data_IF_316422921938
#
_entry.id   IF_316422921938
#
_cell.length_a   1.000
_cell.length_b   1.000
_cell.length_c   1.000
_cell.angle_alpha   90.00
_cell.angle_beta   90.00
_cell.angle_gamma   90.00
#
_symmetry.space_group_name_H-M   'P 1'
#
loop_
_entity.id
_entity.type
_entity.pdbx_description
1 polymer ?
#
# COMPACT_ATOMS: atom_id res chain seq x y z
N UNK A 1 28.45 -27.05 -43.32
CA UNK A 1 29.42 -26.91 -43.63
C UNK A 1 29.80 -25.81 -43.16
N UNK A 2 30.64 -25.24 -42.21
CA UNK A 2 31.46 -24.40 -41.43
C UNK A 2 31.57 -22.90 -42.28
N UNK A 3 31.15 -21.77 -41.68
CA UNK A 3 32.42 -20.82 -40.91
C UNK A 3 31.84 -19.91 -40.42
N UNK A 4 32.86 -19.76 -39.08
CA UNK A 4 32.78 -19.11 -37.72
C UNK A 4 33.48 -17.90 -38.57
N UNK A 5 33.24 -16.83 -37.64
CA UNK A 5 33.83 -15.77 -37.83
C UNK A 5 33.80 -14.99 -35.96
N UNK A 6 34.63 -15.47 -35.32
CA UNK A 6 35.41 -14.73 -34.26
C UNK A 6 35.76 -13.69 -34.27
N UNK A 7 35.35 -12.86 -33.38
CA UNK A 7 35.94 -11.09 -33.43
C UNK A 7 37.19 -11.53 -31.34
N UNK A 8 38.16 -11.61 -31.09
CA UNK A 8 38.23 -11.71 -29.83
C UNK A 8 39.15 -10.29 -29.14
N UNK A 9 39.23 -10.04 -28.09
CA UNK A 9 40.23 -9.42 -27.84
C UNK A 9 40.17 -7.42 -27.16
N UNK A 10 40.33 -6.82 -26.40
CA UNK A 10 40.81 -6.97 -25.74
C UNK A 10 40.83 -6.42 -24.07
N UNK A 11 41.43 -7.30 -22.85
CA UNK A 11 41.28 -6.84 -21.41
C UNK A 11 42.53 -5.92 -21.32
N UNK A 12 42.46 -4.93 -20.39
CA UNK A 12 43.12 -4.35 -20.12
C UNK A 12 43.30 -4.35 -18.11
N UNK A 13 44.20 -4.99 -17.36
CA UNK A 13 44.56 -5.03 -16.89
C UNK A 13 45.41 -3.96 -15.75
N UNK A 14 45.47 -3.15 -14.77
CA UNK A 14 46.30 -2.85 -13.93
C UNK A 14 45.88 -2.07 -12.40
N UNK A 15 45.67 -2.47 -11.81
CA UNK A 15 46.39 -2.55 -10.27
C UNK A 15 47.03 -1.07 -9.75
N UNK A 16 46.75 -0.69 -8.41
CA UNK A 16 47.33 -0.70 -7.37
C UNK A 16 46.90 -0.33 -5.70
N UNK A 17 46.86 -0.36 -5.28
CA UNK A 17 46.59 -0.53 -3.78
C UNK A 17 45.99 -1.41 -2.74
N UNK A 18 47.38 -2.00 -2.27
CA UNK A 18 47.70 -3.15 -1.29
C UNK A 18 48.16 -2.42 0.09
N UNK A 19 47.70 -2.44 0.97
CA UNK A 19 48.35 -2.40 2.31
C UNK A 19 47.47 -3.59 3.46
N UNK A 20 47.82 -4.58 3.96
CA UNK A 20 47.67 -5.58 5.31
C UNK A 20 47.59 -4.56 6.56
N UNK A 21 47.02 -5.15 7.27
CA UNK A 21 47.22 -5.20 8.91
C UNK A 21 46.49 -5.90 9.74
N UNK A 22 46.61 -7.25 9.86
CA UNK A 22 46.30 -7.80 10.91
C UNK A 22 46.80 -7.13 12.20
N UNK A 23 46.25 -6.97 12.70
CA UNK A 23 46.01 -6.72 14.34
C UNK A 23 45.13 -7.11 15.54
N UNK A 24 45.06 -8.43 16.03
CA UNK A 24 44.35 -8.51 17.73
C UNK A 24 44.63 -7.43 18.14
N UNK A 25 43.44 -7.23 19.08
CA UNK A 25 43.40 -6.92 20.70
C UNK A 25 42.08 -5.95 21.05
N UNK A 26 42.00 -7.14 22.04
CA UNK A 26 40.81 -6.57 23.31
C UNK A 26 39.61 -6.18 23.11
N UNK A 27 38.48 -6.90 22.96
CA UNK A 27 37.08 -6.91 24.16
C UNK A 27 37.86 -6.63 25.58
N UNK A 28 37.89 -5.91 25.94
CA UNK A 28 37.61 -5.63 27.68
C UNK A 28 38.09 -4.58 28.25
N UNK A 29 37.23 -3.51 28.55
CA UNK A 29 37.06 -3.06 30.27
C UNK A 29 36.22 -1.93 30.18
N UNK A 30 35.09 -2.06 30.32
CA UNK A 30 34.21 -1.28 31.34
C UNK A 30 34.71 -0.52 32.63
N UNK A 31 35.42 0.55 32.28
CA UNK A 31 35.58 1.34 34.31
C UNK A 31 35.30 2.65 33.88
N UNK A 32 34.86 3.16 34.44
CA UNK A 32 34.72 4.90 34.13
C UNK A 32 33.71 6.19 34.86
N UNK A 33 33.66 5.27 36.01
CA UNK A 33 32.07 6.07 37.19
C UNK A 33 32.48 7.42 37.06
N UNK A 34 31.18 8.06 36.82
CA UNK A 34 31.23 9.62 37.60
C UNK A 34 31.96 10.86 37.29
N UNK A 35 31.19 11.64 36.64
CA UNK A 35 30.31 13.12 37.17
C UNK A 35 30.00 14.44 36.25
N UNK A 36 28.97 14.67 36.19
CA UNK A 36 28.50 15.74 35.90
C UNK A 36 29.15 16.70 34.71
N UNK A 37 28.11 17.13 33.92
CA UNK A 37 26.75 18.00 33.89
C UNK A 37 25.87 18.12 33.31
N UNK A 38 24.54 18.41 33.92
CA UNK A 38 23.11 18.75 33.00
C UNK A 38 23.41 19.85 32.40
N UNK A 39 22.11 20.15 31.27
CA UNK A 39 21.56 20.75 30.57
C UNK A 39 22.75 20.99 29.49
N UNK A 40 21.80 19.74 27.91
CA UNK A 40 21.31 20.53 26.95
C UNK A 40 19.74 20.00 26.66
N UNK A 41 19.19 21.19 27.07
CA UNK A 41 17.97 21.00 26.52
C UNK A 41 18.11 20.83 25.16
N UNK A 42 17.69 19.81 24.52
CA UNK A 42 17.24 19.93 22.87
C UNK A 42 15.58 19.29 23.31
N UNK A 43 14.94 19.95 23.21
CA UNK A 43 13.36 20.01 23.50
C UNK A 43 12.92 19.82 21.74
N UNK A 44 13.96 19.26 21.20
CA UNK A 44 12.93 18.92 19.74
C UNK A 44 11.85 17.88 20.15
N UNK A 45 10.74 18.48 20.95
CA UNK A 45 9.14 18.16 20.84
C UNK A 45 8.91 18.74 19.32
N UNK A 46 9.52 18.23 18.56
CA UNK A 46 8.86 17.92 17.17
C UNK A 46 7.20 17.33 17.61
N UNK A 47 6.23 18.14 17.09
CA UNK A 47 5.05 17.74 18.07
C UNK A 47 4.78 16.41 17.39
N UNK A 48 4.11 15.00 18.01
CA UNK A 48 4.32 14.01 17.71
C UNK A 48 2.72 14.16 17.42
N UNK A 49 2.65 14.00 16.22
CA UNK A 49 1.26 13.85 15.18
C UNK A 49 1.11 12.43 15.19
N UNK A 50 0.65 11.88 16.59
CA UNK A 50 0.57 10.53 16.13
C UNK A 50 -0.74 10.28 15.14
N UNK A 51 -0.25 10.12 13.77
CA UNK A 51 -1.24 9.57 12.95
C UNK A 51 -0.40 8.98 11.73
N UNK A 52 0.17 7.73 11.70
CA UNK A 52 0.96 7.58 10.38
C UNK A 52 2.12 7.02 10.54
N UNK A 53 2.48 5.88 11.60
CA UNK A 53 3.96 5.43 12.11
C UNK A 53 4.50 4.11 11.46
N UNK A 54 2.96 3.33 10.95
CA UNK A 54 3.23 2.00 10.42
C UNK A 54 3.69 1.90 8.99
N UNK A 55 4.83 1.38 8.46
CA UNK A 55 5.03 1.01 7.00
C UNK A 55 4.32 0.48 6.51
N UNK A 56 4.04 0.49 4.71
CA UNK A 56 3.71 -0.40 4.61
C UNK A 56 3.78 -1.99 4.59
N UNK A 57 4.75 -2.36 4.79
CA UNK A 57 5.43 -3.66 5.02
C UNK A 57 4.43 -4.19 6.41
N UNK A 58 5.12 -3.21 6.89
CA UNK A 58 4.36 -3.42 8.80
C UNK A 58 2.80 -3.61 8.66
N UNK A 59 2.31 -2.88 7.63
CA UNK A 59 0.85 -2.73 7.75
C UNK A 59 0.60 -4.52 6.74
N UNK A 60 0.91 -4.64 6.22
CA UNK A 60 0.73 -5.70 5.30
C UNK A 60 0.36 -7.34 6.70
N UNK A 61 1.98 -6.83 6.93
CA UNK A 61 2.39 -8.03 8.17
C UNK A 61 1.36 -8.00 8.87
N UNK A 62 0.53 -6.83 9.48
CA UNK A 62 0.08 -7.23 10.57
C UNK A 62 -1.84 -7.49 9.93
N UNK A 63 -1.79 -7.32 8.78
CA UNK A 63 -2.91 -7.94 8.34
C UNK A 63 -2.74 -9.39 7.63
N UNK A 64 -1.65 -9.73 7.76
CA UNK A 64 -1.76 -11.25 7.83
C UNK A 64 -1.68 -12.07 9.00
N UNK A 65 -0.91 -11.22 10.12
CA UNK A 65 -1.11 -11.58 11.75
C UNK A 65 -2.50 -11.65 11.72
N UNK A 66 -3.69 -10.62 11.84
CA UNK A 66 -4.93 -10.25 11.63
C UNK A 66 -5.83 -11.92 11.14
N UNK A 67 -5.31 -12.33 10.16
CA UNK A 67 -5.91 -13.39 9.32
C UNK A 67 -5.66 -14.94 9.67
N UNK A 68 -4.62 -15.11 10.37
CA UNK A 68 -3.95 -16.12 10.98
C UNK A 68 -4.50 -16.29 12.09
N UNK A 69 -5.51 -15.44 12.91
CA UNK A 69 -6.11 -15.91 13.84
C UNK A 69 -6.98 -16.61 13.48
N UNK A 70 -7.74 -16.88 12.69
CA UNK A 70 -8.20 -17.63 11.67
C UNK A 70 -8.14 -18.54 11.07
N UNK A 71 -7.25 -18.41 10.22
CA UNK A 71 -6.57 -19.02 9.26
C UNK A 71 -5.06 -19.27 9.12
N UNK A 72 -4.77 -20.10 10.21
CA UNK A 72 -2.78 -20.48 10.58
C UNK A 72 -1.96 -20.17 9.48
N UNK A 73 -2.66 -20.90 8.74
CA UNK A 73 -2.16 -20.86 7.56
C UNK A 73 -1.67 -20.06 6.43
N UNK A 74 -2.39 -18.70 6.73
CA UNK A 74 -2.23 -17.84 6.19
C UNK A 74 -0.78 -16.97 6.04
N UNK A 75 -0.45 -17.10 4.49
CA UNK A 75 1.21 -16.82 4.11
C UNK A 75 0.96 -15.09 4.60
N UNK A 76 2.60 -14.65 4.85
CA UNK A 76 2.83 -13.93 5.07
C UNK A 76 3.29 -13.51 3.74
N UNK A 77 3.16 -11.72 3.36
CA UNK A 77 2.92 -10.92 2.03
C UNK A 77 4.62 -10.73 1.68
N UNK A 78 4.86 -11.33 0.23
CA UNK A 78 5.86 -11.06 -0.37
C UNK A 78 6.29 -9.21 -0.59
N UNK A 79 7.12 -8.87 -0.78
CA UNK A 79 7.39 -7.14 -1.18
C UNK A 79 8.33 -7.69 -2.36
N UNK A 80 8.78 -8.67 -2.36
CA UNK A 80 9.47 -8.86 -3.83
C UNK A 80 8.98 -9.90 -4.99
N UNK A 81 7.87 -9.88 -4.95
CA UNK A 81 7.15 -9.97 -5.80
C UNK A 81 6.17 -9.06 -6.08
N UNK A 82 5.95 -9.24 -7.51
CA UNK A 82 5.09 -8.18 -8.14
C UNK A 82 3.72 -7.88 -7.62
N UNK A 83 3.18 -8.98 -6.70
CA UNK A 83 2.14 -8.85 -5.84
C UNK A 83 2.20 -8.96 -4.18
N UNK A 84 1.24 -8.12 -3.57
CA UNK A 84 1.74 -8.52 -1.75
C UNK A 84 1.64 -10.01 -1.60
N UNK A 85 0.33 -11.04 -2.44
CA UNK A 85 0.08 -12.08 -1.92
C UNK A 85 0.55 -12.59 -3.16
N UNK A 86 0.92 -14.52 -3.20
CA UNK A 86 0.90 -15.19 -3.84
C UNK A 86 -0.40 -15.74 -4.00
N UNK A 87 -1.03 -15.73 -5.29
CA UNK A 87 -2.28 -15.98 -5.37
C UNK A 87 -2.07 -17.56 -5.16
N UNK A 88 -1.15 -18.76 -5.82
CA UNK A 88 -0.73 -19.66 -5.64
C UNK A 88 -0.88 -20.60 -3.83
N UNK A 89 -0.31 -19.66 -3.43
CA UNK A 89 -0.11 -19.87 -1.78
C UNK A 89 -1.46 -20.01 -1.23
N UNK A 90 -2.22 -18.68 -1.67
CA UNK A 90 -3.14 -18.72 -1.18
C UNK A 90 -4.41 -19.58 -1.61
N UNK A 91 -4.62 -19.60 -3.32
CA UNK A 91 -5.18 -21.14 -3.62
C UNK A 91 -5.25 -22.26 -3.04
N UNK A 92 -3.84 -22.84 -2.86
CA UNK A 92 -3.68 -24.05 -1.56
C UNK A 92 -4.33 -23.94 -0.13
N UNK A 93 -4.48 -23.30 0.04
CA UNK A 93 -5.47 -22.90 1.54
C UNK A 93 -6.52 -23.87 1.49
N UNK A 94 -7.37 -24.04 0.59
CA UNK A 94 -8.77 -24.46 0.56
C UNK A 94 -9.55 -23.68 1.28
N UNK A 95 -9.67 -21.99 1.65
CA UNK A 95 -10.56 -21.25 1.91
C UNK A 95 -11.41 -21.37 0.88
N UNK A 96 -12.71 -21.44 1.50
CA UNK A 96 -13.90 -20.54 0.82
C UNK A 96 -13.59 -19.21 1.12
N UNK A 97 -13.33 -18.55 -0.61
CA UNK A 97 -12.83 -17.17 -0.34
C UNK A 97 -14.70 -15.93 -1.02
N UNK A 98 -15.79 -17.36 -1.39
CA UNK A 98 -17.13 -16.48 -1.33
C UNK A 98 -17.95 -16.26 0.18
N UNK A 99 -16.88 -17.41 1.19
CA UNK A 99 -18.33 -17.55 2.45
C UNK A 99 -18.14 -16.10 3.03
N UNK A 100 -19.09 -15.92 3.74
CA UNK A 100 -19.37 -14.60 4.68
C UNK A 100 -18.46 -14.22 5.66
N UNK A 101 -17.98 -15.63 5.93
CA UNK A 101 -16.60 -15.51 7.42
C UNK A 101 -15.54 -15.07 7.14
N UNK A 102 -15.17 -15.44 6.12
CA UNK A 102 -13.69 -15.37 5.02
C UNK A 102 -14.09 -13.66 4.87
N UNK A 103 -15.09 -13.20 4.37
CA UNK A 103 -15.31 -11.74 3.75
C UNK A 103 -16.14 -10.85 5.11
N UNK A 104 -16.07 -11.34 6.29
CA UNK A 104 -16.66 -10.73 7.31
C UNK A 104 -14.77 -10.36 8.18
N UNK A 105 -14.04 -11.68 8.01
CA UNK A 105 -12.84 -11.53 8.45
C UNK A 105 -11.86 -10.50 7.76
N UNK A 106 -11.84 -10.33 6.56
CA UNK A 106 -11.03 -10.00 5.69
C UNK A 106 -11.62 -8.56 5.71
N UNK A 107 -12.73 -7.83 6.19
CA UNK A 107 -13.00 -6.64 6.02
C UNK A 107 -12.34 -6.02 7.81
N UNK A 108 -12.80 -7.07 8.15
CA UNK A 108 -11.79 -6.54 9.43
C UNK A 108 -10.41 -6.29 9.70
N UNK A 109 -9.95 -7.40 9.21
CA UNK A 109 -8.57 -7.75 8.74
C UNK A 109 -7.69 -6.23 7.84
N UNK A 110 -8.79 -6.02 6.73
CA UNK A 110 -8.05 -4.81 5.98
C UNK A 110 -7.95 -3.45 6.59
N UNK A 111 -8.63 -3.37 7.76
CA UNK A 111 -8.16 -2.38 8.79
C UNK A 111 -7.16 -1.66 9.24
N UNK A 112 -5.99 -3.01 9.22
CA UNK A 112 -4.52 -2.46 9.23
C UNK A 112 -3.87 -1.89 7.83
N UNK A 113 -4.61 -2.02 6.80
CA UNK A 113 -3.99 -1.12 5.71
C UNK A 113 -4.46 0.17 5.77
N UNK A 114 -5.49 1.03 6.63
CA UNK A 114 -5.79 2.34 6.95
C UNK A 114 -4.64 2.78 7.38
N UNK A 115 -4.48 3.93 6.10
CA UNK A 115 -3.50 5.36 6.17
C UNK A 115 -2.27 4.65 5.23
N UNK A 116 -2.15 3.18 4.71
CA UNK A 116 -0.55 3.35 4.25
C UNK A 116 -1.73 2.92 2.91
N UNK A 117 -2.75 2.84 2.32
CA UNK A 117 -2.93 2.59 0.90
C UNK A 117 -2.79 4.16 0.59
N UNK A 118 -2.96 5.20 1.09
CA UNK A 118 -2.98 6.20 0.37
C UNK A 118 -1.08 6.78 0.40
N UNK A 119 -0.15 6.21 1.28
CA UNK A 119 0.81 6.28 1.24
C UNK A 119 2.05 5.72 0.19
N UNK A 120 0.78 4.42 -0.27
CA UNK A 120 1.31 3.45 -1.54
C UNK A 120 1.20 4.20 -2.76
N UNK A 121 0.16 5.25 -2.59
CA UNK A 121 0.31 6.01 -3.87
C UNK A 121 0.87 7.59 -3.66
N UNK A 122 1.58 7.45 -2.81
CA UNK A 122 2.30 9.01 -2.21
C UNK A 122 1.96 10.02 -1.86
N UNK A 123 -0.02 9.71 -1.72
CA UNK A 123 -0.49 11.04 -1.00
C UNK A 123 -0.70 11.38 -0.19
N UNK A 124 -0.30 12.62 -0.09
CA UNK A 124 0.13 13.27 1.73
C UNK A 124 -1.83 13.19 2.02
N UNK A 125 -2.30 13.11 3.34
CA UNK A 125 -3.74 13.55 3.74
C UNK A 125 -4.19 14.66 2.85
N UNK A 126 -3.24 15.81 2.32
CA UNK A 126 -4.18 16.51 1.95
C UNK A 126 -4.61 16.22 0.51
N UNK A 127 -3.56 15.39 0.05
CA UNK A 127 -3.86 14.73 -1.35
C UNK A 127 -4.98 13.46 -1.74
N UNK A 128 -5.27 13.42 -0.27
CA UNK A 128 -6.04 12.35 -0.22
C UNK A 128 -7.46 12.93 0.12
N UNK A 129 -7.50 13.86 0.59
CA UNK A 129 -8.91 14.72 0.72
C UNK A 129 -9.43 15.39 -0.57
N UNK A 130 -8.76 15.53 -1.34
CA UNK A 130 -8.75 15.69 -2.90
C UNK A 130 -9.17 14.94 -3.69
N UNK A 131 -8.98 13.54 -3.53
CA UNK A 131 -9.39 12.45 -4.60
C UNK A 131 -10.20 12.18 -3.64
N UNK A 132 -10.63 12.19 -2.24
CA UNK A 132 -12.02 12.08 -1.68
C UNK A 132 -12.98 12.92 -2.46
N UNK A 133 -12.83 13.70 -2.37
CA UNK A 133 -13.48 15.50 -3.04
C UNK A 133 -13.78 15.06 -4.70
N UNK A 134 -13.08 15.14 -4.96
CA UNK A 134 -13.04 14.49 -6.53
C UNK A 134 -14.06 13.55 -6.97
N UNK A 135 -13.81 11.92 -6.13
CA UNK A 135 -14.79 10.89 -6.42
C UNK A 135 -16.57 11.44 -6.08
N UNK A 136 -16.07 12.46 -4.60
CA UNK A 136 -17.88 12.74 -4.50
C UNK A 136 -18.09 13.36 -5.30
N UNK A 137 -17.50 14.43 -6.07
CA UNK A 137 -17.80 15.15 -7.05
C UNK A 137 -17.83 14.12 -8.53
N UNK A 138 -17.48 13.27 -8.50
CA UNK A 138 -17.88 12.40 -9.80
C UNK A 138 -19.07 11.50 -9.65
N UNK A 139 -19.41 11.05 -8.30
CA UNK A 139 -20.73 10.22 -8.40
C UNK A 139 -22.15 11.25 -8.14
N UNK A 140 -21.67 12.82 -7.70
CA UNK A 140 -22.84 13.52 -7.91
C UNK A 140 -22.95 13.67 -9.75
N UNK A 141 -22.39 14.18 -10.51
CA UNK A 141 -22.65 14.12 -11.34
C UNK A 141 -23.14 12.88 -12.18
N UNK A 142 -22.45 11.79 -12.16
CA UNK A 142 -23.02 9.90 -12.74
C UNK A 142 -24.65 10.20 -12.03
N UNK A 143 -24.73 10.68 -10.46
CA UNK A 143 -26.64 10.98 -10.08
C UNK A 143 -27.24 11.45 -11.08
N UNK A 144 -27.18 12.61 -11.99
CA UNK A 144 -27.46 13.10 -12.79
C UNK A 144 -27.59 12.57 -14.18
N UNK A 145 -27.00 11.34 -14.35
CA UNK A 145 -27.48 10.42 -15.51
C UNK A 145 -28.69 9.67 -15.18
N UNK A 146 -29.63 10.01 -16.48
CA UNK A 146 -30.79 8.42 -16.16
C UNK A 146 -30.37 7.21 -15.45
N UNK A 147 -30.84 6.34 -14.71
CA UNK A 147 -30.76 4.77 -13.44
C UNK A 147 -30.00 5.16 -12.92
N UNK A 148 -29.17 6.25 -11.92
CA UNK A 148 -28.51 6.53 -11.32
C UNK A 148 -28.63 7.52 -10.10
N UNK A 149 -29.88 8.19 -10.41
CA UNK A 149 -30.62 9.04 -9.13
C UNK A 149 -30.56 8.68 -7.86
N UNK A 150 -30.62 7.41 -7.46
CA UNK A 150 -30.27 7.13 -5.94
C UNK A 150 -29.11 5.97 -5.70
N UNK A 151 -27.99 6.36 -6.39
CA UNK A 151 -26.79 6.00 -6.73
C UNK A 151 -26.32 7.03 -5.04
N UNK A 152 -25.73 5.86 -4.09
CA UNK A 152 -25.11 6.73 -2.37
C UNK A 152 -23.49 6.90 -2.90
N UNK A 153 -23.34 7.99 -2.30
CA UNK A 153 -22.14 8.46 -2.36
C UNK A 153 -20.98 7.55 -1.64
N UNK A 154 -19.90 7.51 -2.10
CA UNK A 154 -18.95 6.15 -1.36
C UNK A 154 -19.06 6.89 0.07
N UNK A 155 -17.96 5.37 0.71
CA UNK A 155 -18.24 5.74 2.51
C UNK A 155 -16.63 5.48 2.59
N UNK A 156 -15.90 6.73 3.11
CA UNK A 156 -14.25 6.16 2.88
C UNK A 156 -13.91 6.30 4.60
N UNK A 157 -14.79 5.88 5.34
CA UNK A 157 -14.62 5.59 6.57
C UNK A 157 -14.49 4.75 6.67
N UNK A 158 -14.81 3.67 6.39
CA UNK A 158 -14.86 1.98 6.59
C UNK A 158 -13.37 1.05 5.58
N UNK A 159 -12.77 2.29 5.06
CA UNK A 159 -11.97 1.68 4.54
C UNK A 159 -12.64 0.85 2.44
N UNK A 160 -12.36 -0.33 2.84
CA UNK A 160 -12.63 -1.28 1.64
C UNK A 160 -14.32 -1.58 2.08
N UNK A 161 -14.83 -1.54 3.44
CA UNK A 161 -16.21 -2.15 3.84
C UNK A 161 -16.89 -0.88 3.19
N UNK A 162 -16.49 0.09 2.81
CA UNK A 162 -17.13 1.43 2.83
C UNK A 162 -18.14 1.03 1.05
N UNK A 163 -16.97 0.67 0.24
CA UNK A 163 -16.97 0.12 -0.82
C UNK A 163 -17.83 -0.68 -1.52
N UNK A 164 -18.02 -1.89 -0.53
CA UNK A 164 -18.46 -3.15 -0.25
C UNK A 164 -19.93 -2.90 -0.57
N UNK A 165 -20.52 -1.95 0.42
CA UNK A 165 -22.13 -1.83 0.33
C UNK A 165 -22.44 -1.47 -0.81
N UNK A 166 -21.96 -0.14 -1.82
CA UNK A 166 -21.94 0.16 -3.21
C UNK A 166 -21.64 -1.27 -4.40
N UNK A 167 -20.85 -1.84 -4.12
CA UNK A 167 -20.39 -3.07 -4.89
C UNK A 167 -21.56 -4.39 -5.08
N UNK A 168 -22.05 -4.35 -3.79
CA UNK A 168 -23.52 -5.40 -3.52
C UNK A 168 -24.23 -4.52 -4.58
N UNK A 169 -24.78 -3.32 -4.56
CA UNK A 169 -25.96 -2.91 -5.24
C UNK A 169 -25.81 -3.32 -6.72
N UNK A 170 -24.36 -3.15 -7.21
CA UNK A 170 -24.25 -2.91 -8.54
C UNK A 170 -24.12 -4.71 -8.93
N UNK A 171 -24.18 -5.79 -7.77
CA UNK A 171 -24.16 -7.14 -8.21
C UNK A 171 -25.21 -7.32 -7.89
N UNK A 172 -26.62 -6.94 -7.28
CA UNK A 172 -27.68 -7.22 -7.32
C UNK A 172 -28.79 -6.56 -8.69
N UNK A 173 -27.90 -5.73 -9.16
CA UNK A 173 -28.33 -5.32 -10.55
C UNK A 173 -29.11 -4.36 -10.25
N UNK A 174 -28.93 -3.62 -9.04
CA UNK A 174 -29.80 -1.88 -9.08
C UNK A 174 -29.40 -0.78 -10.30
N UNK A 175 -27.89 -1.24 -10.26
CA UNK A 175 -27.28 -0.31 -11.23
C UNK A 175 -26.88 -1.23 -12.19
N UNK A 176 -26.98 -0.60 -13.70
CA UNK A 176 -26.16 -1.18 -14.96
C UNK A 176 -24.36 -0.69 -15.04
N UNK A 177 -23.58 -1.73 -14.41
CA UNK A 177 -21.99 -1.41 -14.92
C UNK A 177 -21.47 -0.97 -16.15
N UNK A 178 -22.41 -1.15 -16.77
CA UNK A 178 -21.61 -0.62 -18.46
C UNK A 178 -22.26 1.12 -18.38
N UNK A 179 -23.58 1.34 -18.23
CA UNK A 179 -24.31 2.03 -18.21
C UNK A 179 -23.40 3.18 -17.42
N UNK A 180 -22.93 3.33 -16.19
CA UNK A 180 -21.86 3.32 -14.83
C UNK A 180 -20.68 4.08 -15.67
N UNK A 181 -19.85 3.14 -16.14
CA UNK A 181 -19.00 3.35 -16.99
C UNK A 181 -19.08 4.62 -17.43
N UNK A 182 -20.39 4.84 -18.62
CA UNK A 182 -20.09 5.61 -19.63
C UNK A 182 -20.44 7.00 -18.84
N UNK A 183 -21.13 7.26 -18.04
CA UNK A 183 -21.51 7.71 -17.31
C UNK A 183 -20.43 9.03 -16.96
N UNK A 184 -20.11 7.68 -16.25
CA UNK A 184 -18.38 8.51 -14.84
C UNK A 184 -17.29 8.80 -16.21
N UNK A 185 -17.36 8.34 -17.60
CA UNK A 185 -16.83 9.05 -18.68
C UNK A 185 -16.79 10.29 -18.68
N UNK A 186 -18.18 10.92 -19.14
CA UNK A 186 -18.58 11.29 -19.47
C UNK A 186 -18.34 12.83 -18.58
N UNK A 187 -18.45 12.79 -17.27
CA UNK A 187 -18.57 13.16 -16.33
C UNK A 187 -16.89 13.58 -15.84
N UNK A 188 -16.15 12.75 -15.72
CA UNK A 188 -14.73 12.94 -16.26
C UNK A 188 -13.90 13.63 -17.04
N UNK A 189 -14.62 13.69 -18.32
CA UNK A 189 -14.44 14.59 -19.89
C UNK A 189 -15.00 16.04 -19.54
N UNK A 190 -15.90 16.10 -18.38
CA UNK A 190 -16.68 17.47 -18.11
C UNK A 190 -15.68 17.84 -17.11
N UNK A 191 -14.67 17.49 -16.64
CA UNK A 191 -13.90 17.71 -15.59
C UNK A 191 -14.59 17.30 -14.21
N UNK A 192 -15.24 16.71 -13.89
CA UNK A 192 -15.88 16.34 -12.50
C UNK A 192 -14.84 14.96 -12.13
N UNK A 193 -14.61 14.64 -10.92
CA UNK A 193 -14.11 13.90 -10.64
C UNK A 193 -12.19 13.89 -10.84
N UNK A 194 -12.03 15.04 -11.45
CA UNK A 194 -10.46 15.02 -11.84
C UNK A 194 -9.59 15.10 -10.63
N UNK A 195 -8.81 14.19 -10.16
CA UNK A 195 -7.50 13.87 -9.22
C UNK A 195 -6.96 14.97 -9.61
N UNK A 196 -6.25 15.80 -8.66
CA UNK A 196 -5.11 16.66 -8.42
C UNK A 196 -4.51 15.73 -9.46
N UNK A 197 -4.19 16.54 -10.88
CA UNK A 197 -2.83 16.03 -11.76
C UNK A 197 -1.42 15.70 -11.20
N UNK A 198 -0.85 14.43 -10.79
CA UNK A 198 0.15 14.21 -10.37
C UNK A 198 0.55 14.88 -11.07
N UNK A 199 1.83 16.17 -10.54
CA UNK A 199 2.84 16.74 -10.92
C UNK A 199 3.91 16.08 -11.30
N UNK A 200 4.06 15.64 -12.40
CA UNK A 200 5.61 15.42 -12.56
C UNK A 200 6.75 16.55 -11.97
#
# INVERSE_FOLDING_TARGET
MRKCLLFIFSVAVVSCGSASADRDASIASLSGDVASAEEQTDEDETPSSVVGTVSIEDAQLNMAACMREEYPAWPDPDPSGGRAFDPQAISELGIDFEGEDFRALLDVCAGELRGVVSQRLGASPEEQAELEDGLLDLFACVRESPGFEDLPDPNFSNGAGGFAALRNRFLNGEFDPAAFRLAAQKCSEDGRGALPRLRN
#
